data_IF_722459680368
#
_entry.id   IF_722459680368
#
_cell.length_a   1.000
_cell.length_b   1.000
_cell.length_c   1.000
_cell.angle_alpha   90.00
_cell.angle_beta   90.00
_cell.angle_gamma   90.00
#
_symmetry.space_group_name_H-M   'P 1'
#
loop_
_entity.id
_entity.type
_entity.pdbx_description
1 polymer ?
#
# COMPACT_ATOMS: atom_id res chain seq x y z
N UNK A 1 25.99 14.36 16.61
CA UNK A 1 24.83 15.15 16.56
C UNK A 1 23.76 15.15 15.53
N UNK A 2 24.82 16.52 14.68
CA UNK A 2 24.74 16.55 13.07
C UNK A 2 24.07 15.50 12.13
N UNK A 3 25.29 14.09 12.47
CA UNK A 3 24.76 13.21 11.19
C UNK A 3 23.54 11.97 11.38
N UNK A 4 22.87 12.18 13.00
CA UNK A 4 21.81 12.11 13.43
C UNK A 4 20.62 12.40 13.22
N UNK A 5 20.96 13.68 13.14
CA UNK A 5 19.55 14.97 12.66
C UNK A 5 18.86 15.06 11.47
N UNK A 6 20.69 14.58 10.43
CA UNK A 6 20.46 14.74 9.28
C UNK A 6 19.89 13.71 8.55
N UNK A 7 20.10 12.52 9.41
CA UNK A 7 19.67 10.92 8.91
C UNK A 7 18.23 11.18 9.13
N UNK A 8 17.72 11.31 10.55
CA UNK A 8 16.38 11.55 10.97
C UNK A 8 15.37 12.67 10.03
N UNK A 9 15.76 13.47 9.54
CA UNK A 9 15.15 14.60 8.71
C UNK A 9 15.03 13.96 7.38
N UNK A 10 15.87 13.35 6.50
CA UNK A 10 15.73 12.43 5.13
C UNK A 10 14.82 11.36 5.56
N UNK A 11 15.02 10.58 6.86
CA UNK A 11 13.95 9.52 6.31
C UNK A 11 12.39 9.88 6.90
N UNK A 12 12.13 10.88 7.28
CA UNK A 12 10.98 11.62 7.61
C UNK A 12 10.33 12.06 6.10
N UNK A 13 11.35 12.76 5.35
CA UNK A 13 11.26 13.06 4.28
C UNK A 13 10.78 12.14 2.97
N UNK A 14 11.69 10.57 3.47
CA UNK A 14 11.31 9.55 2.36
C UNK A 14 9.68 8.76 3.15
N UNK A 15 9.45 8.98 3.79
CA UNK A 15 8.13 8.55 4.85
C UNK A 15 6.93 9.60 4.01
N UNK A 16 6.98 10.55 4.24
CA UNK A 16 6.12 11.70 4.07
C UNK A 16 5.82 11.22 2.22
N UNK A 17 6.97 11.30 1.23
CA UNK A 17 7.00 11.00 0.12
C UNK A 17 6.28 9.62 0.03
N UNK A 18 6.40 8.58 0.01
CA UNK A 18 6.61 7.20 0.78
C UNK A 18 4.62 7.20 1.00
N UNK A 19 4.21 7.84 2.21
CA UNK A 19 2.60 8.14 2.63
C UNK A 19 1.91 8.89 1.38
N UNK A 20 2.45 9.42 0.69
CA UNK A 20 1.69 10.67 -0.10
C UNK A 20 1.32 10.01 -1.33
N UNK A 21 2.48 9.05 -2.00
CA UNK A 21 2.72 7.70 -2.68
C UNK A 21 1.20 7.01 -2.81
N UNK A 22 1.41 6.44 -1.34
CA UNK A 22 0.44 5.10 -1.21
C UNK A 22 -1.37 6.07 -1.26
N UNK A 23 -1.05 7.17 -0.49
CA UNK A 23 -2.85 8.06 -0.31
C UNK A 23 -3.25 8.01 -1.88
N UNK A 24 -2.37 7.97 -3.03
CA UNK A 24 -2.77 8.53 -4.49
C UNK A 24 -3.10 6.98 -4.57
N UNK A 25 -2.00 5.96 -4.51
CA UNK A 25 -2.49 4.72 -5.09
C UNK A 25 -4.05 4.02 -4.48
N UNK A 26 -4.00 4.37 -3.28
CA UNK A 26 -5.06 4.11 -2.05
C UNK A 26 -6.39 4.62 -2.76
N UNK A 27 -6.13 5.99 -3.12
CA UNK A 27 -7.13 6.78 -3.84
C UNK A 27 -7.69 6.36 -5.30
N UNK A 28 -6.75 6.39 -6.03
CA UNK A 28 -7.03 5.73 -7.44
C UNK A 28 -7.54 4.08 -7.25
N UNK A 29 -7.25 2.96 -6.39
CA UNK A 29 -7.87 1.95 -6.37
C UNK A 29 -9.34 2.15 -5.70
N UNK A 30 -9.88 3.03 -4.79
CA UNK A 30 -10.82 3.66 -4.08
C UNK A 30 -11.98 3.74 -5.13
N UNK A 31 -11.24 4.64 -6.34
CA UNK A 31 -12.34 4.99 -7.65
C UNK A 31 -12.84 4.00 -8.45
N UNK A 32 -11.52 2.94 -8.71
CA UNK A 32 -11.60 1.89 -9.43
C UNK A 32 -12.68 0.93 -9.03
N UNK A 33 -12.43 1.16 -7.74
CA UNK A 33 -13.48 -0.50 -6.78
C UNK A 33 -15.02 0.27 -6.72
N UNK A 34 -15.13 1.54 -6.06
CA UNK A 34 -16.49 2.03 -6.81
C UNK A 34 -17.08 2.36 -7.74
N UNK A 35 -16.44 2.32 -9.02
CA UNK A 35 -16.91 2.39 -10.26
C UNK A 35 -17.03 0.39 -10.53
N UNK A 36 -16.61 -0.36 -9.91
CA UNK A 36 -17.05 -1.87 -10.38
C UNK A 36 -17.40 -2.44 -10.21
N UNK A 37 -18.05 -1.86 -8.20
CA UNK A 37 -19.59 -1.93 -7.75
C UNK A 37 -20.88 -1.65 -8.30
N UNK A 38 -20.67 -0.29 -8.89
CA UNK A 38 -21.76 0.10 -9.65
C UNK A 38 -22.01 -0.74 -10.54
N UNK A 39 -21.09 -0.71 -11.04
CA UNK A 39 -21.21 -1.35 -13.01
C UNK A 39 -21.97 -2.76 -12.35
N UNK A 40 -21.48 -3.58 -11.38
CA UNK A 40 -21.85 -4.95 -11.05
C UNK A 40 -23.51 -5.11 -10.69
N UNK A 41 -24.17 -3.47 -9.72
CA UNK A 41 -25.08 -3.22 -9.34
C UNK A 41 -25.83 -2.97 -10.49
N UNK A 42 -25.34 -2.21 -11.51
CA UNK A 42 -26.68 -2.08 -12.63
C UNK A 42 -26.86 -3.37 -13.45
N UNK A 43 -25.36 -4.09 -13.76
CA UNK A 43 -25.68 -5.56 -14.39
C UNK A 43 -26.81 -6.31 -13.96
N UNK A 44 -26.69 -6.36 -12.64
CA UNK A 44 -28.16 -7.21 -11.51
C UNK A 44 -29.03 -6.72 -11.81
N UNK A 45 -29.45 -5.55 -11.57
CA UNK A 45 -30.66 -5.07 -11.80
C UNK A 45 -31.04 -5.13 -12.85
N UNK A 46 -30.27 -5.31 -14.15
CA UNK A 46 -30.45 -5.81 -15.56
C UNK A 46 -31.01 -7.20 -15.94
N UNK A 47 -30.19 -7.73 -15.78
CA UNK A 47 -30.82 -9.32 -15.01
C UNK A 47 -31.88 -8.93 -14.41
N UNK A 48 -32.58 -8.63 -13.43
CA UNK A 48 -34.16 -9.28 -13.00
C UNK A 48 -34.68 -7.91 -13.68
N UNK A 49 -34.65 -7.50 -14.81
CA UNK A 49 -35.74 -6.93 -15.61
C UNK A 49 -36.04 -5.60 -15.90
N UNK A 50 -35.00 -5.12 -14.99
CA UNK A 50 -35.32 -3.56 -14.36
C UNK A 50 -34.42 -2.62 -14.71
N UNK A 51 -35.47 -1.50 -15.38
CA UNK A 51 -34.64 -0.61 -15.60
C UNK A 51 -34.02 0.46 -14.76
N UNK A 52 -32.76 0.64 -14.57
CA UNK A 52 -31.94 1.52 -13.35
C UNK A 52 -31.99 2.92 -14.12
N UNK A 53 -32.84 3.81 -13.04
CA UNK A 53 -33.47 4.97 -13.74
C UNK A 53 -31.38 6.14 -12.72
N UNK A 54 -31.59 7.10 -12.67
CA UNK A 54 -30.35 8.08 -12.73
C UNK A 54 -30.81 8.32 -11.32
N UNK A 55 -32.17 8.35 -10.91
CA UNK A 55 -32.55 8.46 -9.10
C UNK A 55 -32.49 7.25 -8.47
N UNK A 56 -32.26 6.28 -9.27
CA UNK A 56 -31.97 4.60 -8.29
C UNK A 56 -30.13 4.77 -8.24
N UNK A 57 -29.78 5.10 -8.94
CA UNK A 57 -27.95 5.28 -9.27
C UNK A 57 -27.73 5.95 -7.84
N UNK A 58 -28.62 7.15 -8.00
CA UNK A 58 -28.00 8.58 -6.64
C UNK A 58 -28.83 8.20 -5.23
N UNK A 59 -29.69 6.86 -5.08
CA UNK A 59 -30.54 6.57 -3.82
C UNK A 59 -29.18 5.51 -3.66
N UNK A 60 -28.57 4.24 -4.29
CA UNK A 60 -27.59 3.53 -4.29
C UNK A 60 -26.60 4.05 -4.13
N UNK A 61 -26.14 5.21 -4.45
CA UNK A 61 -25.06 5.53 -3.66
C UNK A 61 -25.23 6.47 -2.46
N UNK A 62 -25.83 6.77 -1.86
CA UNK A 62 -26.14 7.34 -0.68
C UNK A 62 -25.84 6.06 -0.21
N UNK A 63 -27.30 4.92 0.09
CA UNK A 63 -27.21 4.52 0.93
C UNK A 63 -25.58 3.78 0.79
N UNK A 64 -24.97 3.46 -0.53
CA UNK A 64 -23.31 2.97 0.06
C UNK A 64 -22.64 3.83 0.42
N UNK A 65 -22.84 5.22 0.96
CA UNK A 65 -21.87 6.30 1.67
C UNK A 65 -22.25 6.52 2.95
N UNK A 66 -23.54 5.99 3.07
CA UNK A 66 -24.20 5.81 4.56
C UNK A 66 -24.04 4.35 5.51
N UNK A 67 -23.68 3.33 4.93
CA UNK A 67 -23.27 1.74 5.19
C UNK A 67 -21.88 1.73 4.87
N UNK A 68 -21.53 2.02 4.13
CA UNK A 68 -19.65 1.78 3.65
C UNK A 68 -18.75 2.07 4.53
N UNK A 69 -19.04 2.43 5.73
CA UNK A 69 -17.75 2.86 6.57
C UNK A 69 -17.32 1.26 7.31
N UNK A 70 -18.49 0.31 7.32
CA UNK A 70 -18.48 -0.92 8.00
C UNK A 70 -17.30 -2.07 7.02
N UNK A 71 -17.07 -1.45 6.09
CA UNK A 71 -16.52 -2.73 5.09
C UNK A 71 -15.09 -2.76 5.50
N UNK A 72 -14.46 -2.88 6.42
CA UNK A 72 -12.68 -2.67 6.54
C UNK A 72 -11.82 -3.38 5.36
N UNK A 73 -11.20 -1.97 4.87
CA UNK A 73 -10.53 -2.60 3.25
C UNK A 73 -9.66 -4.17 4.11
N UNK A 74 -9.58 -5.15 3.04
CA UNK A 74 -9.13 -6.28 3.35
C UNK A 74 -7.50 -5.42 3.18
N UNK A 75 -6.75 -5.88 4.51
CA UNK A 75 -5.73 -5.17 4.84
C UNK A 75 -4.64 -5.67 3.87
N UNK A 76 -3.85 -4.97 2.48
CA UNK A 76 -2.90 -5.29 1.76
C UNK A 76 -1.85 -5.56 2.63
N UNK A 77 -2.06 -7.33 2.50
CA UNK A 77 -0.82 -8.08 2.75
C UNK A 77 0.46 -7.88 2.58
N UNK A 78 1.06 -6.87 3.99
CA UNK A 78 2.53 -6.02 3.30
C UNK A 78 3.87 -6.90 2.58
N UNK A 79 3.79 -5.98 1.69
CA UNK A 79 4.72 -6.46 0.55
C UNK A 79 6.00 -6.00 1.09
N UNK A 80 6.12 -5.40 2.24
CA UNK A 80 7.17 -4.73 3.02
C UNK A 80 8.22 -5.66 2.87
N UNK A 81 8.14 -7.12 3.08
CA UNK A 81 9.35 -7.94 3.38
C UNK A 81 10.28 -8.20 2.36
N UNK A 82 9.68 -7.68 1.05
CA UNK A 82 10.69 -8.07 -0.37
C UNK A 82 11.93 -7.23 -0.72
N UNK A 83 11.38 -5.87 -0.41
CA UNK A 83 12.45 -4.46 -0.59
C UNK A 83 13.91 -5.01 0.63
N UNK A 84 13.73 -5.63 1.96
CA UNK A 84 14.69 -5.56 2.86
C UNK A 84 15.93 -6.80 2.58
N UNK A 85 15.73 -7.14 1.09
CA UNK A 85 16.85 -7.94 1.01
C UNK A 85 18.02 -7.40 -0.18
N UNK A 86 18.04 -5.80 -0.68
CA UNK A 86 18.61 -5.26 -1.57
C UNK A 86 19.59 -4.05 -0.95
N UNK A 87 19.60 -3.84 -0.01
CA UNK A 87 20.94 -2.95 0.96
C UNK A 87 21.23 -3.44 1.19
N UNK A 88 23.07 -3.34 0.89
CA UNK A 88 24.40 -3.35 1.84
C UNK A 88 24.59 -3.00 3.08
N UNK A 89 24.22 -3.91 4.14
CA UNK A 89 24.52 -2.91 5.80
C UNK A 89 25.68 -2.71 5.80
N UNK A 90 25.50 -1.65 6.44
CA UNK A 90 26.81 -0.68 6.89
C UNK A 90 26.29 -0.14 8.28
N UNK A 91 26.33 -0.90 8.82
CA UNK A 91 26.27 -0.31 10.31
C UNK A 91 26.70 -1.53 11.64
N UNK A 92 27.74 -1.16 11.74
CA UNK A 92 28.48 -1.61 12.94
C UNK A 92 28.51 -2.82 13.79
N UNK A 93 29.41 -3.50 13.73
CA UNK A 93 29.94 -4.94 14.24
C UNK A 93 30.41 -4.38 15.29
N UNK A 94 30.52 -3.90 16.47
CA UNK A 94 31.78 -3.98 17.81
C UNK A 94 31.54 -5.78 18.27
N UNK A 95 32.04 -6.65 17.80
CA UNK A 95 32.49 -7.48 19.28
C UNK A 95 33.61 -8.46 18.33
N UNK A 96 34.86 -8.41 19.45
CA UNK A 96 35.71 -8.67 19.58
C UNK A 96 36.20 -10.50 19.41
N UNK A 97 37.28 -10.77 18.99
CA UNK A 97 37.86 -12.04 19.01
C UNK A 97 37.91 -13.06 18.04
N UNK A 98 38.67 -13.35 17.42
CA UNK A 98 38.93 -14.68 16.69
C UNK A 98 38.92 -14.82 14.92
N UNK A 99 39.91 -14.79 14.17
CA UNK A 99 40.37 -15.50 13.10
C UNK A 99 40.46 -16.70 13.17
N UNK A 100 40.03 -17.60 12.23
CA UNK A 100 41.40 -17.85 11.55
C UNK A 100 40.54 -18.08 9.73
N UNK A 101 41.76 -17.99 8.99
CA UNK A 101 41.85 -18.86 7.77
C UNK A 101 40.85 -19.80 6.82
N UNK A 102 40.50 -19.41 6.13
CA UNK A 102 41.73 -19.99 4.82
C UNK A 102 40.94 -19.82 3.34
N UNK A 103 42.08 -19.41 2.31
CA UNK A 103 42.41 -19.97 1.09
C UNK A 103 41.10 -19.48 -0.12
N UNK A 104 41.72 -18.73 -0.86
CA UNK A 104 41.35 -18.75 -2.26
C UNK A 104 40.84 -19.37 -3.02
N UNK A 105 41.17 -19.96 -4.34
CA UNK A 105 41.90 -19.58 -5.64
C UNK A 105 41.43 -19.00 -6.81
N UNK A 106 42.76 -18.53 -7.29
CA UNK A 106 42.06 -17.70 -8.76
C UNK A 106 42.21 -18.67 -9.85
N UNK A 107 41.97 -18.60 -11.13
CA UNK A 107 41.92 -19.25 -12.32
C UNK A 107 41.91 -21.13 -12.30
#
# INVERSE_FOLDING_TARGET
MYTTFCAAANSLSQLYSQAMNHQRLSFQAGERHALEKLFQWILGQQEEGSRVTTADIVAYLQNELEYGAEESPMSPRLSFQQQQQQHPQTAMHMNTLSAPFSSTPIS
#
